data_IF_402442293869
#
_entry.id   IF_402442293869
#
_cell.length_a   1.000
_cell.length_b   1.000
_cell.length_c   1.000
_cell.angle_alpha   90.00
_cell.angle_beta   90.00
_cell.angle_gamma   90.00
#
_symmetry.space_group_name_H-M   'P 1'
#
loop_
_entity.id
_entity.type
_entity.pdbx_description
1 polymer ?
#
# COMPACT_ATOMS: atom_id res chain seq x y z
N UNK A 1 42.85 7.16 56.61
CA UNK A 1 43.79 6.35 56.69
C UNK A 1 45.61 7.15 56.25
N UNK A 2 46.06 7.15 57.06
CA UNK A 2 47.58 7.90 57.08
C UNK A 2 48.75 6.85 56.32
N UNK A 3 49.39 6.89 55.28
CA UNK A 3 50.08 5.63 54.71
C UNK A 3 51.39 6.38 56.00
N UNK A 4 52.05 5.37 56.49
CA UNK A 4 53.14 5.48 56.84
C UNK A 4 54.39 5.76 56.09
N UNK A 5 55.00 6.70 55.90
CA UNK A 5 55.99 7.07 54.91
C UNK A 5 57.11 6.29 54.80
N UNK A 6 57.63 5.75 55.77
CA UNK A 6 58.72 5.15 55.64
C UNK A 6 58.24 3.26 55.11
N UNK A 7 57.32 3.31 55.36
CA UNK A 7 56.83 1.74 54.08
C UNK A 7 56.77 2.28 52.64
N UNK A 8 56.68 2.77 52.02
CA UNK A 8 56.36 3.71 51.08
C UNK A 8 58.53 4.04 50.80
N UNK A 9 58.94 4.36 51.21
CA UNK A 9 60.33 4.65 51.17
C UNK A 9 61.03 3.04 51.01
N UNK A 10 60.69 2.03 51.80
CA UNK A 10 61.37 0.39 51.83
C UNK A 10 61.01 -0.39 50.34
N UNK A 11 59.36 -0.02 50.33
CA UNK A 11 59.47 -0.66 49.14
C UNK A 11 59.84 0.03 47.52
N UNK A 12 60.39 1.21 47.62
CA UNK A 12 60.64 1.94 46.46
C UNK A 12 62.37 1.43 46.67
N UNK A 13 63.24 1.13 47.75
CA UNK A 13 64.21 0.83 48.05
C UNK A 13 64.49 -0.47 47.67
N UNK A 14 63.96 -1.74 47.93
CA UNK A 14 63.56 -3.05 47.42
C UNK A 14 63.48 -3.26 45.94
N UNK A 15 62.19 -2.31 45.40
CA UNK A 15 62.19 -2.91 43.69
C UNK A 15 63.25 -2.08 42.96
N UNK A 16 64.52 -1.08 43.29
CA UNK A 16 65.44 -0.74 42.69
C UNK A 16 66.58 -1.93 42.92
N UNK A 17 66.29 -2.33 44.08
CA UNK A 17 67.14 -3.17 44.26
C UNK A 17 67.00 -4.87 43.18
N UNK A 18 65.63 -5.39 43.24
CA UNK A 18 65.36 -6.27 42.88
C UNK A 18 65.55 -6.38 40.70
N UNK A 19 65.72 -5.19 40.59
CA UNK A 19 66.06 -5.11 39.07
C UNK A 19 66.28 -3.90 39.03
N UNK A 20 67.74 -3.33 38.69
CA UNK A 20 68.45 -1.96 38.01
C UNK A 20 67.72 -1.19 37.01
N UNK A 21 67.01 -2.33 35.83
CA UNK A 21 66.15 -1.34 34.88
C UNK A 21 64.89 -1.92 35.21
N UNK A 22 64.11 -0.54 35.22
CA UNK A 22 62.58 -0.76 35.22
C UNK A 22 61.69 -1.38 34.45
N UNK A 23 61.53 -2.81 34.75
CA UNK A 23 60.34 -3.13 34.18
C UNK A 23 59.29 -2.85 33.00
N UNK A 24 58.91 -1.33 33.42
CA UNK A 24 58.77 -0.36 32.64
C UNK A 24 59.11 1.04 32.02
N UNK A 25 59.18 0.12 30.31
CA UNK A 25 60.12 0.55 29.61
C UNK A 25 59.10 2.20 29.29
N UNK A 26 59.40 3.29 28.52
CA UNK A 26 59.04 4.15 27.99
C UNK A 26 57.76 4.21 26.94
N UNK A 27 58.31 3.16 26.43
CA UNK A 27 57.16 2.42 25.45
C UNK A 27 56.55 1.62 26.11
N UNK A 28 56.04 1.45 27.15
CA UNK A 28 55.16 0.87 27.88
C UNK A 28 54.00 1.84 28.50
N UNK A 29 54.57 2.80 28.81
CA UNK A 29 54.13 3.99 28.98
C UNK A 29 53.61 4.59 28.22
N UNK A 30 53.96 5.25 27.20
CA UNK A 30 53.09 5.36 25.77
C UNK A 30 51.84 4.64 25.29
N UNK A 31 51.92 3.03 25.70
CA UNK A 31 50.99 2.23 25.44
C UNK A 31 50.13 2.56 26.29
N UNK A 32 50.27 2.30 27.19
CA UNK A 32 49.27 2.99 28.37
C UNK A 32 48.29 3.78 28.05
N UNK A 33 49.60 5.50 28.38
CA UNK A 33 48.34 6.01 27.64
C UNK A 33 47.98 6.05 26.52
N UNK A 34 48.28 5.41 25.33
CA UNK A 34 47.18 5.30 23.81
C UNK A 34 45.87 4.64 24.93
N UNK A 35 46.15 3.83 25.42
CA UNK A 35 44.63 2.68 25.91
C UNK A 35 43.99 3.65 26.97
N UNK A 36 44.52 4.31 27.30
CA UNK A 36 43.55 5.18 28.08
C UNK A 36 42.69 6.56 27.43
N UNK A 37 43.45 7.01 26.69
CA UNK A 37 42.17 8.08 26.04
C UNK A 37 42.03 7.62 24.79
N UNK A 38 42.31 6.01 24.04
CA UNK A 38 41.09 5.81 23.57
C UNK A 38 40.14 5.28 23.96
N UNK A 39 40.33 4.47 25.34
CA UNK A 39 39.07 4.36 26.19
C UNK A 39 38.07 5.86 26.58
N UNK A 40 39.01 6.69 27.21
CA UNK A 40 38.44 8.23 27.10
C UNK A 40 37.53 8.98 25.59
N UNK A 41 38.12 8.38 24.80
CA UNK A 41 37.41 8.66 23.38
C UNK A 41 35.97 8.26 22.80
N UNK A 42 36.23 6.90 23.38
CA UNK A 42 34.87 5.99 23.40
C UNK A 42 33.65 6.16 24.44
N UNK A 43 33.84 6.81 25.71
CA UNK A 43 32.88 7.29 26.39
C UNK A 43 32.62 8.70 25.87
N UNK A 44 33.32 9.43 25.33
CA UNK A 44 32.08 10.97 24.85
C UNK A 44 31.79 10.54 24.05
N UNK A 45 31.42 9.41 22.55
CA UNK A 45 30.80 9.46 21.57
C UNK A 45 29.20 8.83 22.50
N UNK A 46 29.13 8.36 23.37
CA UNK A 46 28.21 8.01 24.47
C UNK A 46 27.06 8.94 25.43
N UNK A 47 27.64 9.94 25.16
CA UNK A 47 27.66 10.90 25.98
C UNK A 47 26.38 11.61 26.47
N UNK A 48 25.18 11.07 25.53
CA UNK A 48 24.34 11.22 25.72
C UNK A 48 23.37 9.86 25.10
N UNK A 49 23.63 8.72 25.98
CA UNK A 49 22.55 7.71 25.27
C UNK A 49 20.99 7.88 25.34
N UNK A 50 20.20 9.03 26.22
CA UNK A 50 19.15 9.59 26.09
C UNK A 50 18.37 9.87 24.87
N UNK A 51 19.81 11.12 24.11
CA UNK A 51 19.28 11.47 22.60
C UNK A 51 19.03 10.42 21.33
N UNK A 52 19.97 9.40 21.66
CA UNK A 52 20.58 8.51 20.51
C UNK A 52 19.00 7.46 20.77
N UNK A 53 18.70 7.14 21.77
CA UNK A 53 17.66 6.30 22.47
C UNK A 53 16.06 7.10 21.45
N UNK A 54 16.17 8.15 21.74
CA UNK A 54 14.63 8.87 21.55
C UNK A 54 14.79 9.30 20.06
N UNK A 55 16.12 9.13 18.94
CA UNK A 55 15.89 9.24 17.53
C UNK A 55 15.86 8.09 17.20
N UNK A 56 15.68 6.88 17.51
CA UNK A 56 15.94 5.61 17.29
C UNK A 56 14.07 5.79 17.47
N UNK A 57 13.57 5.66 18.89
CA UNK A 57 12.05 5.22 19.17
C UNK A 57 11.09 6.36 17.61
N UNK A 58 11.63 7.74 17.73
CA UNK A 58 11.33 8.43 16.47
C UNK A 58 11.28 7.52 15.04
N UNK A 59 12.52 6.94 14.96
CA UNK A 59 12.78 6.69 13.23
C UNK A 59 11.51 5.50 13.46
N UNK A 60 11.18 4.32 14.41
CA UNK A 60 10.71 3.49 14.58
C UNK A 60 9.16 3.99 14.64
N UNK A 61 9.16 4.75 15.24
CA UNK A 61 7.39 5.56 15.34
C UNK A 61 7.12 6.01 14.17
N UNK A 62 7.67 6.45 12.87
CA UNK A 62 7.57 6.94 11.87
C UNK A 62 7.64 6.59 11.00
N UNK A 63 8.32 4.79 11.03
CA UNK A 63 7.95 3.93 9.96
C UNK A 63 6.78 3.11 10.28
N UNK A 64 6.42 3.18 11.57
CA UNK A 64 4.74 2.82 11.87
C UNK A 64 4.01 3.25 11.34
N UNK A 65 3.83 4.54 11.87
CA UNK A 65 3.02 5.86 10.66
C UNK A 65 3.22 5.77 9.79
N UNK A 66 3.99 5.70 8.59
CA UNK A 66 4.37 5.66 7.10
C UNK A 66 3.35 4.19 6.92
N UNK A 67 4.11 3.13 7.40
CA UNK A 67 3.13 1.65 6.84
C UNK A 67 1.83 1.39 7.25
N UNK A 68 1.26 2.25 8.05
CA UNK A 68 -0.03 2.57 8.04
C UNK A 68 -0.92 3.38 7.66
N UNK A 69 -0.39 4.27 7.10
CA UNK A 69 -0.87 5.26 6.18
C UNK A 69 -0.81 4.56 4.70
N UNK A 70 -0.22 4.05 4.24
CA UNK A 70 0.24 3.43 3.10
C UNK A 70 -1.12 2.54 2.17
N UNK A 71 -1.73 2.07 3.03
CA UNK A 71 -2.83 1.28 2.63
C UNK A 71 -3.83 1.49 1.64
N UNK A 72 -4.13 2.83 1.83
CA UNK A 72 -5.40 3.10 1.15
C UNK A 72 -4.60 3.58 -0.23
N UNK A 73 -4.28 4.06 -0.61
CA UNK A 73 -3.20 4.89 -2.42
C UNK A 73 -3.21 3.58 -2.75
N UNK A 74 -2.93 2.69 -2.18
CA UNK A 74 -2.26 1.31 -3.27
C UNK A 74 -3.47 0.57 -3.50
N UNK A 75 -4.87 0.52 -3.03
CA UNK A 75 -6.15 -0.24 -3.56
C UNK A 75 -6.67 0.49 -4.52
N UNK A 76 -6.68 2.05 -4.57
CA UNK A 76 -7.53 2.70 -5.71
C UNK A 76 -6.68 2.64 -6.79
N UNK A 77 -5.62 1.90 -7.17
CA UNK A 77 -4.75 2.32 -8.10
C UNK A 77 -4.88 1.18 -8.74
N UNK A 78 -5.78 0.18 -8.76
CA UNK A 78 -5.22 -1.51 -9.47
C UNK A 78 -6.89 -1.66 -10.50
N UNK A 79 -7.70 -0.88 -10.07
CA UNK A 79 -8.72 -0.95 -10.68
C UNK A 79 -8.55 -0.09 -12.49
N UNK A 80 -9.44 -0.59 -12.80
CA UNK A 80 -9.10 -0.18 -14.32
C UNK A 80 -10.03 0.88 -14.71
N UNK A 81 -9.63 1.93 -15.26
CA UNK A 81 -10.43 2.92 -15.73
C UNK A 81 -11.54 2.43 -16.84
N UNK A 82 -12.48 3.48 -17.02
CA UNK A 82 -13.57 3.43 -17.92
C UNK A 82 -13.37 3.46 -19.84
N UNK A 83 -12.37 3.94 -19.75
CA UNK A 83 -11.64 3.60 -21.17
C UNK A 83 -10.86 2.46 -21.63
N UNK A 84 -10.29 1.98 -20.09
CA UNK A 84 -9.64 0.75 -20.38
C UNK A 84 -10.28 -0.47 -20.11
N UNK A 85 -11.67 -0.47 -19.68
CA UNK A 85 -12.72 -1.46 -19.56
C UNK A 85 -13.43 -1.48 -21.10
N UNK A 86 -13.93 -0.14 -21.80
CA UNK A 86 -14.31 0.05 -23.22
C UNK A 86 -13.49 -0.51 -23.95
N UNK A 87 -12.47 -0.49 -24.29
CA UNK A 87 -11.06 -0.68 -24.87
C UNK A 87 -10.67 -2.37 -24.52
N UNK A 88 -11.34 -3.09 -23.51
CA UNK A 88 -11.23 -4.15 -23.55
C UNK A 88 -12.17 -4.88 -23.77
N UNK A 89 -13.15 -4.55 -24.11
CA UNK A 89 -14.72 -5.65 -24.50
C UNK A 89 -14.58 -5.15 -25.62
N UNK A 90 -15.21 -6.29 -26.55
CA UNK A 90 -15.99 -6.23 -27.85
C UNK A 90 -16.76 -7.68 -27.98
N UNK A 91 -17.70 -7.39 -29.02
CA UNK A 91 -18.83 -8.41 -29.23
C UNK A 91 -18.19 -9.85 -29.92
N UNK A 92 -18.86 -10.78 -29.71
CA UNK A 92 -18.11 -12.02 -29.93
C UNK A 92 -17.36 -12.55 -29.09
N UNK A 93 -16.67 -11.42 -27.91
CA UNK A 93 -15.93 -12.64 -26.77
C UNK A 93 -16.70 -13.31 -25.78
N UNK A 94 -15.58 -14.33 -25.55
CA UNK A 94 -15.81 -15.67 -24.97
C UNK A 94 -16.46 -15.20 -23.01
N UNK A 95 -16.83 -15.40 -22.34
CA UNK A 95 -17.39 -15.31 -21.25
C UNK A 95 -15.81 -15.77 -20.49
N UNK A 96 -14.98 -16.77 -20.84
CA UNK A 96 -13.67 -16.95 -20.34
C UNK A 96 -13.05 -15.57 -20.46
N UNK A 97 -13.38 -15.10 -21.90
CA UNK A 97 -12.57 -13.76 -22.42
C UNK A 97 -12.61 -12.81 -21.61
N UNK A 98 -14.09 -12.75 -21.06
CA UNK A 98 -14.77 -11.53 -20.10
C UNK A 98 -14.27 -11.53 -18.99
N UNK A 99 -14.30 -12.90 -18.02
CA UNK A 99 -13.71 -13.29 -16.75
C UNK A 99 -12.50 -12.68 -16.61
N UNK A 100 -11.42 -13.44 -17.45
CA UNK A 100 -9.99 -12.59 -17.75
C UNK A 100 -9.80 -11.33 -17.53
N UNK A 101 -10.67 -10.29 -17.77
CA UNK A 101 -10.60 -9.08 -18.00
C UNK A 101 -10.95 -8.59 -17.03
N UNK A 102 -12.59 -8.60 -16.77
CA UNK A 102 -13.37 -8.32 -15.88
C UNK A 102 -13.20 -8.90 -14.33
N UNK A 103 -12.77 -10.12 -13.95
CA UNK A 103 -12.82 -11.30 -12.77
C UNK A 103 -14.29 -11.83 -12.76
N UNK A 104 -14.61 -12.47 -11.79
CA UNK A 104 -15.66 -13.78 -11.53
C UNK A 104 -16.42 -13.10 -10.63
N UNK A 105 -16.19 -11.56 -9.98
CA UNK A 105 -17.19 -11.26 -9.16
C UNK A 105 -18.15 -10.23 -9.85
N UNK A 106 -19.28 -11.07 -9.87
CA UNK A 106 -20.40 -10.09 -10.83
C UNK A 106 -21.61 -10.39 -10.12
N UNK A 107 -22.95 -10.05 -10.63
CA UNK A 107 -24.18 -10.55 -10.58
C UNK A 107 -24.94 -10.57 -11.59
N UNK A 108 -25.81 -12.12 -11.24
CA UNK A 108 -26.91 -12.24 -12.73
C UNK A 108 -27.83 -11.24 -12.67
N UNK A 109 -28.21 -10.44 -13.56
CA UNK A 109 -29.55 -9.50 -13.32
C UNK A 109 -30.54 -9.43 -14.92
N UNK A 110 -31.47 -9.92 -14.40
CA UNK A 110 -32.68 -9.42 -15.82
C UNK A 110 -32.50 -8.57 -16.46
N UNK A 111 -32.84 -8.08 -17.64
CA UNK A 111 -33.29 -7.23 -19.02
C UNK A 111 -34.24 -6.75 -18.36
N UNK A 112 -34.44 -5.60 -18.38
CA UNK A 112 -35.62 -4.89 -17.99
C UNK A 112 -36.84 -4.77 -19.19
N UNK A 113 -35.91 -5.26 -20.39
CA UNK A 113 -37.29 -4.90 -21.57
C UNK A 113 -37.99 -6.90 -21.63
N UNK A 114 -39.51 -6.54 -21.44
CA UNK A 114 -40.28 -7.47 -21.77
C UNK A 114 -40.51 -8.12 -22.74
N UNK A 115 -39.13 -9.04 -23.26
CA UNK A 115 -38.95 -9.66 -23.91
C UNK A 115 -38.38 -11.16 -23.87
N UNK A 116 -39.35 -12.30 -23.41
CA UNK A 116 -38.51 -13.53 -23.26
C UNK A 116 -37.64 -13.52 -24.78
N UNK A 117 -36.25 -14.39 -24.75
CA UNK A 117 -36.35 -15.06 -23.48
C UNK A 117 -35.40 -13.77 -22.12
N UNK A 118 -35.53 -14.26 -21.23
CA UNK A 118 -34.49 -13.76 -20.27
C UNK A 118 -32.82 -13.71 -20.69
N UNK A 119 -32.87 -12.45 -21.09
CA UNK A 119 -31.10 -12.66 -21.00
C UNK A 119 -30.44 -12.83 -19.88
N UNK A 120 -29.29 -13.74 -19.63
CA UNK A 120 -29.02 -13.35 -18.25
C UNK A 120 -27.35 -12.31 -18.70
N UNK A 121 -27.82 -10.88 -18.32
CA UNK A 121 -26.78 -9.93 -17.73
C UNK A 121 -26.03 -10.07 -16.45
N UNK A 122 -24.27 -10.06 -17.04
CA UNK A 122 -23.41 -9.93 -16.12
C UNK A 122 -23.03 -8.54 -15.07
N UNK A 123 -23.77 -8.60 -14.69
CA UNK A 123 -23.29 -6.96 -14.02
C UNK A 123 -22.32 -7.28 -13.19
N UNK A 124 -21.18 -5.69 -13.57
CA UNK A 124 -20.01 -5.80 -12.48
C UNK A 124 -19.39 -4.75 -12.23
N UNK A 125 -19.29 -4.26 -10.77
CA UNK A 125 -19.59 -3.06 -9.85
C UNK A 125 -17.95 -2.65 -9.70
N UNK A 126 -17.57 -1.26 -10.41
CA UNK A 126 -16.41 -0.78 -9.98
C UNK A 126 -15.55 0.88 -9.77
N UNK A 127 -15.03 0.86 -8.71
CA UNK A 127 -14.47 0.00 -7.89
C UNK A 127 -15.56 0.19 -6.72
N UNK A 128 -16.12 -0.96 -5.94
CA UNK A 128 -17.52 -0.71 -5.14
C UNK A 128 -16.47 -0.42 -3.43
N UNK A 129 -17.17 0.42 -2.80
CA UNK A 129 -16.89 0.57 -1.11
C UNK A 129 -17.23 -0.40 -0.78
N UNK A 130 -16.13 -0.61 0.08
CA UNK A 130 -16.34 -1.85 1.15
C UNK A 130 -17.55 -2.02 2.35
N UNK A 131 -18.57 -3.40 2.11
CA UNK A 131 -19.59 -3.39 2.73
C UNK A 131 -20.46 -2.64 2.11
N UNK A 132 -20.59 -2.10 0.40
CA UNK A 132 -21.50 -1.31 0.00
C UNK A 132 -22.06 -2.85 -0.94
N UNK A 133 -23.59 -2.69 -1.15
CA UNK A 133 -24.39 -3.70 -1.96
C UNK A 133 -25.64 -3.53 -2.25
N UNK A 134 -25.22 -3.33 -3.96
CA UNK A 134 -26.17 -3.06 -4.52
C UNK A 134 -27.44 -4.13 -5.12
N UNK A 135 -28.37 -4.20 -4.39
CA UNK A 135 -29.31 -5.72 -4.57
C UNK A 135 -30.62 -5.54 -5.79
N UNK A 136 -30.51 -5.44 -6.54
CA UNK A 136 -31.71 -5.35 -7.95
C UNK A 136 -31.67 -6.59 -8.78
N UNK A 137 -32.35 -7.33 -9.26
CA UNK A 137 -32.89 -8.08 -9.62
C UNK A 137 -33.11 -8.01 -11.39
N UNK A 138 -33.38 -6.85 -11.50
CA UNK A 138 -33.28 -5.98 -13.18
C UNK A 138 -32.16 -5.65 -13.36
N UNK A 139 -31.77 -5.24 -14.67
CA UNK A 139 -30.40 -3.94 -15.21
C UNK A 139 -30.16 -2.64 -14.65
N UNK A 140 -31.03 -2.40 -13.76
CA UNK A 140 -31.42 -1.47 -13.35
C UNK A 140 -29.85 -0.69 -12.43
N UNK A 141 -29.64 0.10 -12.84
CA UNK A 141 -28.71 1.21 -12.97
C UNK A 141 -28.21 1.90 -11.15
N UNK A 142 -27.48 1.76 -10.55
CA UNK A 142 -27.28 2.04 -9.26
C UNK A 142 -26.95 3.52 -8.85
N UNK A 143 -28.22 4.54 -9.41
CA UNK A 143 -28.26 5.98 -8.92
C UNK A 143 -27.66 6.63 -7.79
N UNK A 144 -27.79 5.74 -6.95
CA UNK A 144 -27.47 5.91 -5.32
C UNK A 144 -26.00 5.42 -5.23
N UNK A 145 -25.67 4.35 -5.80
CA UNK A 145 -24.19 4.33 -5.65
C UNK A 145 -23.12 5.09 -6.25
N UNK A 146 -23.81 5.68 -7.30
CA UNK A 146 -22.51 6.58 -7.98
C UNK A 146 -22.97 8.19 -7.48
N UNK A 147 -24.61 8.87 -7.24
CA UNK A 147 -24.23 10.07 -6.53
C UNK A 147 -23.58 9.95 -5.17
N UNK A 148 -23.19 8.69 -4.55
CA UNK A 148 -22.61 8.98 -3.33
C UNK A 148 -21.09 8.59 -3.26
N UNK A 149 -21.13 8.31 -4.63
CA UNK A 149 -19.52 8.19 -4.23
C UNK A 149 -18.77 6.55 -4.12
N UNK A 150 -19.97 5.64 -4.00
CA UNK A 150 -19.74 4.24 -3.38
C UNK A 150 -19.19 3.45 -4.25
N UNK A 151 -19.62 3.88 -6.11
CA UNK A 151 -19.81 3.11 -6.84
C UNK A 151 -18.84 4.39 -8.31
N UNK A 152 -17.95 4.03 -8.99
CA UNK A 152 -17.04 4.53 -10.07
C UNK A 152 -17.91 4.17 -11.46
N UNK A 153 -18.03 2.78 -11.51
CA UNK A 153 -18.35 2.19 -12.61
C UNK A 153 -19.42 0.76 -12.57
N UNK A 154 -19.84 0.73 -13.44
CA UNK A 154 -20.83 -0.32 -13.93
C UNK A 154 -20.69 -0.87 -14.93
N UNK A 155 -20.47 -2.42 -15.46
CA UNK A 155 -20.18 -2.75 -16.36
C UNK A 155 -21.44 -3.76 -16.57
N UNK A 156 -22.34 -3.89 -17.48
CA UNK A 156 -23.14 -4.80 -17.76
C UNK A 156 -22.88 -5.74 -19.61
N UNK A 157 -22.53 -7.04 -19.54
CA UNK A 157 -22.68 -8.01 -20.76
C UNK A 157 -23.76 -8.76 -20.65
N UNK A 158 -23.99 -8.47 -21.89
CA UNK A 158 -24.97 -9.37 -22.48
C UNK A 158 -24.46 -10.38 -23.50
N UNK A 159 -25.34 -11.73 -23.23
CA UNK A 159 -24.66 -13.01 -23.83
C UNK A 159 -25.43 -13.47 -25.14
N UNK A 160 -24.90 -14.09 -26.25
CA UNK A 160 -26.17 -14.61 -26.93
C UNK A 160 -26.40 -16.05 -26.38
N UNK A 161 -27.25 -17.14 -27.51
CA UNK A 161 -27.48 -18.29 -27.08
C UNK A 161 -26.60 -19.36 -27.15
N UNK A 162 -25.06 -18.62 -27.30
CA UNK A 162 -23.41 -19.78 -27.57
C UNK A 162 -22.44 -19.07 -26.58
N UNK A 163 -23.79 -18.50 -25.52
CA UNK A 163 -22.70 -17.56 -24.66
C UNK A 163 -21.10 -17.17 -24.82
N UNK A 164 -21.39 -16.43 -26.12
CA UNK A 164 -20.47 -15.17 -26.61
C UNK A 164 -21.55 -13.62 -26.27
N UNK A 165 -20.35 -12.31 -26.13
CA UNK A 165 -21.12 -11.58 -26.03
C UNK A 165 -22.01 -10.57 -26.75
N UNK A 166 -23.15 -10.50 -26.56
CA UNK A 166 -23.93 -9.84 -27.85
C UNK A 166 -23.96 -8.72 -27.65
N UNK A 167 -23.67 -7.88 -26.36
CA UNK A 167 -23.32 -6.73 -26.20
C UNK A 167 -23.07 -6.52 -25.12
N UNK A 168 -22.43 -4.70 -24.57
CA UNK A 168 -21.89 -4.63 -23.03
C UNK A 168 -22.55 -2.90 -23.18
N UNK A 169 -22.45 -2.31 -21.84
CA UNK A 169 -22.98 -1.13 -21.74
C UNK A 169 -21.98 -0.78 -20.37
N UNK A 170 -21.06 -0.38 -20.81
CA UNK A 170 -20.32 0.94 -19.28
C UNK A 170 -20.83 1.85 -18.95
N UNK A 171 -21.72 1.76 -17.39
CA UNK A 171 -21.62 3.37 -17.09
C UNK A 171 -20.65 3.99 -16.23
N UNK A 172 -20.32 5.07 -16.07
CA UNK A 172 -19.23 5.51 -15.59
C UNK A 172 -19.24 7.48 -15.41
N UNK A 173 -18.50 7.73 -14.36
CA UNK A 173 -18.89 9.21 -14.41
C UNK A 173 -17.45 9.83 -14.69
N UNK A 174 -17.86 10.90 -15.68
CA UNK A 174 -16.47 11.62 -15.87
C UNK A 174 -16.27 12.78 -14.81
N UNK A 175 -15.15 13.12 -14.78
CA UNK A 175 -14.33 14.38 -14.29
C UNK A 175 -14.92 15.25 -14.04
N UNK A 176 -15.82 16.16 -14.67
CA UNK A 176 -17.05 16.95 -14.58
C UNK A 176 -18.03 16.58 -14.17
N UNK A 177 -18.52 15.63 -13.31
CA UNK A 177 -19.51 15.06 -13.04
C UNK A 177 -20.38 14.28 -13.78
N UNK A 178 -20.36 14.38 -15.12
CA UNK A 178 -21.52 14.12 -15.86
C UNK A 178 -21.32 11.92 -15.43
N UNK A 179 -22.63 11.41 -15.58
CA UNK A 179 -22.66 10.14 -15.44
C UNK A 179 -23.13 9.75 -17.26
N UNK A 180 -21.82 8.66 -17.75
CA UNK A 180 -22.08 8.48 -19.33
C UNK A 180 -22.41 7.18 -18.98
N UNK A 181 -22.93 6.43 -20.24
CA UNK A 181 -23.47 5.34 -20.46
C UNK A 181 -23.08 5.14 -22.34
N UNK A 182 -21.76 4.08 -22.13
CA UNK A 182 -21.33 3.76 -23.31
C UNK A 182 -22.08 2.42 -23.38
N UNK A 183 -22.94 2.40 -24.72
CA UNK A 183 -23.35 0.82 -24.98
C UNK A 183 -22.76 0.68 -26.33
N UNK A 184 -22.91 -0.52 -26.31
CA UNK A 184 -22.50 -1.60 -27.76
C UNK A 184 -23.47 -2.39 -28.10
N UNK A 185 -23.62 -2.65 -28.75
CA UNK A 185 -24.84 -3.83 -29.42
C UNK A 185 -24.56 -4.41 -31.28
N UNK A 186 -24.72 -5.26 -31.24
CA UNK A 186 -23.49 -5.79 -32.68
C UNK A 186 -22.55 -4.84 -32.98
N UNK A 187 -23.08 -4.06 -34.25
CA UNK A 187 -22.34 -3.11 -34.75
C UNK A 187 -22.61 -1.56 -34.36
N UNK A 188 -23.70 -1.64 -33.72
CA UNK A 188 -24.13 -0.24 -32.73
C UNK A 188 -23.35 0.37 -31.45
N UNK A 189 -22.63 1.66 -31.43
CA UNK A 189 -21.87 2.27 -30.83
C UNK A 189 -23.19 3.78 -30.17
N UNK A 190 -23.42 3.42 -28.97
CA UNK A 190 -23.76 4.49 -28.64
C UNK A 190 -23.07 5.39 -27.50
N UNK A 191 -23.00 6.61 -27.23
CA UNK A 191 -22.49 7.13 -26.48
C UNK A 191 -24.05 8.09 -25.71
N UNK A 192 -24.50 8.15 -24.60
CA UNK A 192 -25.52 8.57 -24.06
C UNK A 192 -24.92 8.99 -22.79
N UNK A 193 -25.02 10.60 -22.69
CA UNK A 193 -24.60 11.41 -21.52
C UNK A 193 -26.06 11.56 -20.62
N UNK A 194 -25.85 11.20 -19.79
CA UNK A 194 -27.33 10.79 -18.77
C UNK A 194 -26.96 12.63 -18.04
N UNK A 195 -28.26 12.93 -18.26
CA UNK A 195 -28.08 14.44 -17.90
C UNK A 195 -28.38 14.24 -16.09
N UNK A 196 -27.76 15.03 -15.09
CA UNK A 196 -27.21 14.70 -13.65
C UNK A 196 -28.95 14.98 -13.28
N UNK A 197 -29.37 13.73 -12.79
CA UNK A 197 -30.36 13.72 -12.00
C UNK A 197 -30.16 14.26 -10.81
N UNK A 198 -30.60 15.80 -10.42
CA UNK A 198 -30.31 16.57 -9.14
C UNK A 198 -31.41 15.68 -7.95
#
# INVERSE_FOLDING_TARGET
MNRNPESEHFKKQLDDYISPNSLFTQIDRQRILERIEGAKRRKKWWGKPRLVLSFLLLLIFSGAVYGFLKPAEQELASHPSAKEMIDSLYVGMSQEEVWTRLGTDYSEVEGAMDSEPIYDIHRYDYPLEEGYQFITDMDGFDVEGFKSGKMGMQVFVDYDDNHLVAGYAVVYKKENGETVIYDVFGDKVQEIVAIPVD
#
